data_IF_655664927006
#
_entry.id   IF_655664927006
#
_cell.length_a   1.000
_cell.length_b   1.000
_cell.length_c   1.000
_cell.angle_alpha   90.00
_cell.angle_beta   90.00
_cell.angle_gamma   90.00
#
_symmetry.space_group_name_H-M   'P 1'
#
loop_
_entity.id
_entity.type
_entity.pdbx_description
1 polymer ?
#
# COMPACT_ATOMS: atom_id res chain seq x y z
N UNK A 1 -61.21 -2.72 13.40
CA UNK A 1 -60.03 -1.97 14.21
C UNK A 1 -59.23 -3.06 14.32
N UNK A 2 -57.95 -2.66 13.53
CA UNK A 2 -56.98 -3.06 13.70
C UNK A 2 -56.38 -4.73 14.23
N UNK A 3 -55.99 -5.46 13.20
CA UNK A 3 -54.98 -6.49 13.14
C UNK A 3 -54.24 -6.93 11.77
N UNK A 4 -53.12 -6.29 11.33
CA UNK A 4 -51.85 -6.86 10.57
C UNK A 4 -50.49 -6.30 11.12
N UNK A 5 -50.09 -6.13 12.12
CA UNK A 5 -48.87 -5.99 12.32
C UNK A 5 -47.59 -7.00 11.70
N UNK A 6 -47.44 -6.32 10.71
CA UNK A 6 -46.28 -6.23 9.55
C UNK A 6 -44.90 -7.06 10.41
N UNK A 7 -44.64 -7.81 10.62
CA UNK A 7 -43.49 -8.39 11.24
C UNK A 7 -42.39 -8.23 9.92
N UNK A 8 -41.55 -6.93 10.83
CA UNK A 8 -40.40 -7.06 9.96
C UNK A 8 -39.31 -8.35 9.73
N UNK A 9 -38.97 -8.33 8.71
CA UNK A 9 -37.70 -9.23 8.65
C UNK A 9 -36.44 -9.40 9.58
N UNK A 10 -36.56 -10.59 10.39
CA UNK A 10 -35.32 -11.01 11.40
C UNK A 10 -34.16 -10.53 10.17
N UNK A 11 -32.95 -9.68 10.91
CA UNK A 11 -31.76 -9.57 10.57
C UNK A 11 -31.03 -11.13 10.78
N UNK A 12 -30.56 -11.72 9.29
CA UNK A 12 -29.79 -12.70 10.01
C UNK A 12 -28.74 -12.66 10.67
N UNK A 13 -28.77 -13.52 11.68
CA UNK A 13 -27.65 -13.61 12.48
C UNK A 13 -26.03 -13.62 11.73
N UNK A 14 -25.18 -12.65 11.91
CA UNK A 14 -23.75 -12.69 11.85
C UNK A 14 -23.12 -14.34 11.99
N UNK A 15 -22.76 -14.93 10.46
CA UNK A 15 -22.90 -16.19 10.79
C UNK A 15 -20.96 -16.38 11.06
N UNK A 16 -21.20 -16.46 12.36
CA UNK A 16 -19.31 -16.94 12.76
C UNK A 16 -19.42 -18.23 12.54
N UNK A 17 -18.92 -18.20 11.13
CA UNK A 17 -18.31 -19.54 10.49
C UNK A 17 -16.73 -19.80 10.82
N UNK A 18 -16.87 -20.81 11.87
CA UNK A 18 -14.99 -20.88 12.05
C UNK A 18 -14.24 -21.12 11.33
N UNK A 19 -13.05 -20.32 11.29
CA UNK A 19 -12.24 -20.29 9.90
C UNK A 19 -11.95 -21.26 10.03
N UNK A 20 -11.50 -21.92 8.56
CA UNK A 20 -11.21 -23.01 8.09
C UNK A 20 -9.32 -22.93 7.83
N UNK A 21 -9.13 -24.14 8.12
CA UNK A 21 -7.91 -24.49 8.18
C UNK A 21 -6.55 -23.55 7.45
N UNK A 22 -7.21 -23.50 6.25
CA UNK A 22 -6.36 -23.23 5.05
C UNK A 22 -6.37 -21.33 5.01
N UNK A 23 -7.56 -21.14 5.86
CA UNK A 23 -7.53 -19.54 5.96
C UNK A 23 -6.52 -19.06 7.35
N UNK A 24 -6.83 -19.88 8.00
CA UNK A 24 -6.19 -19.52 9.59
C UNK A 24 -4.49 -19.74 9.19
N UNK A 25 -3.32 -20.67 8.24
CA UNK A 25 -2.57 -20.60 7.98
C UNK A 25 -2.50 -19.65 7.64
N UNK A 26 -3.12 -19.02 6.37
CA UNK A 26 -3.07 -17.76 5.35
C UNK A 26 -2.83 -16.50 6.57
N UNK A 27 -3.67 -16.57 7.23
CA UNK A 27 -4.03 -15.33 8.60
C UNK A 27 -2.87 -15.35 9.35
N UNK A 28 -2.64 -16.26 9.86
CA UNK A 28 -1.18 -16.54 10.36
C UNK A 28 0.70 -16.38 10.47
N UNK A 29 0.21 -16.78 9.05
CA UNK A 29 1.24 -16.06 7.95
C UNK A 29 1.37 -14.85 7.73
N UNK A 30 0.45 -14.62 6.93
CA UNK A 30 0.42 -13.35 7.03
C UNK A 30 0.72 -11.78 7.73
N UNK A 31 0.04 -12.35 9.49
CA UNK A 31 0.09 -11.54 10.38
C UNK A 31 1.67 -11.46 10.52
N UNK A 32 2.42 -12.78 10.60
CA UNK A 32 3.83 -12.49 10.95
C UNK A 32 5.22 -11.74 10.23
N UNK A 33 4.18 -12.24 8.38
CA UNK A 33 5.02 -11.45 8.18
C UNK A 33 4.57 -9.46 7.99
N UNK A 34 4.13 -9.34 8.04
CA UNK A 34 3.14 -8.35 8.39
C UNK A 34 3.88 -6.99 9.55
N UNK A 35 4.00 -7.80 10.77
CA UNK A 35 4.54 -7.82 12.25
C UNK A 35 6.57 -7.82 11.74
N UNK A 36 6.53 -8.47 11.07
CA UNK A 36 8.34 -8.42 10.66
C UNK A 36 8.56 -7.46 9.51
N UNK A 37 7.67 -7.12 8.62
CA UNK A 37 7.81 -5.90 7.51
C UNK A 37 7.72 -4.93 8.11
N UNK A 38 6.67 -4.24 9.40
CA UNK A 38 6.38 -3.26 9.92
C UNK A 38 7.77 -2.85 10.71
N UNK A 39 8.05 -4.10 11.42
CA UNK A 39 9.39 -3.59 12.08
C UNK A 39 10.32 -3.07 11.08
N UNK A 40 10.74 -3.70 10.05
CA UNK A 40 11.69 -2.76 9.34
C UNK A 40 11.58 -1.53 8.79
N UNK A 41 10.03 -0.91 8.89
CA UNK A 41 9.86 0.25 8.59
C UNK A 41 10.09 1.27 10.19
N UNK A 42 10.88 0.48 11.22
CA UNK A 42 11.13 1.32 12.49
C UNK A 42 12.60 1.67 13.06
N UNK A 43 12.90 1.81 13.48
CA UNK A 43 14.41 1.85 14.45
C UNK A 43 14.81 0.87 15.14
N UNK A 44 13.92 -0.46 15.32
CA UNK A 44 14.12 -1.47 15.94
C UNK A 44 14.85 -2.12 14.71
N UNK A 45 15.24 -2.16 13.52
CA UNK A 45 15.84 -2.61 12.50
C UNK A 45 17.34 -2.36 12.88
N UNK A 46 17.64 -1.27 13.44
CA UNK A 46 19.04 -0.84 14.05
C UNK A 46 19.47 -1.22 14.89
N UNK A 47 19.08 -2.29 15.44
CA UNK A 47 19.24 -3.09 16.86
C UNK A 47 19.92 -4.41 15.85
N UNK A 48 20.98 -4.71 16.94
CA UNK A 48 22.02 -6.05 16.19
C UNK A 48 21.26 -7.43 15.76
N UNK A 49 21.01 -7.41 14.67
CA UNK A 49 20.47 -9.05 14.09
C UNK A 49 19.11 -8.60 13.94
N UNK A 50 17.79 -7.65 14.55
CA UNK A 50 16.74 -7.52 13.88
C UNK A 50 16.13 -7.55 12.36
N UNK A 51 17.27 -7.06 11.77
CA UNK A 51 17.13 -6.86 10.41
C UNK A 51 17.14 -8.14 9.80
N UNK A 52 17.94 -9.25 9.94
CA UNK A 52 18.08 -10.52 9.04
C UNK A 52 16.98 -11.74 10.20
N UNK A 53 16.62 -11.33 11.23
CA UNK A 53 15.75 -11.99 11.50
C UNK A 53 14.15 -11.70 11.01
N UNK A 54 13.72 -10.26 10.69
CA UNK A 54 12.87 -10.32 10.32
C UNK A 54 12.49 -10.81 8.87
N UNK A 55 13.92 -10.44 7.95
CA UNK A 55 14.15 -10.71 6.91
C UNK A 55 13.59 -12.51 6.67
N UNK A 56 14.52 -12.96 7.40
CA UNK A 56 14.45 -15.01 7.41
C UNK A 56 12.93 -15.40 7.92
N UNK A 57 12.47 -14.35 8.79
CA UNK A 57 11.16 -14.69 9.44
C UNK A 57 10.40 -14.34 8.32
N UNK A 58 10.13 -13.17 7.37
CA UNK A 58 9.53 -13.15 6.30
C UNK A 58 9.53 -14.30 4.93
N UNK A 59 10.87 -14.83 4.91
CA UNK A 59 10.76 -15.87 4.31
C UNK A 59 10.68 -16.84 4.34
N UNK A 60 10.05 -17.62 5.66
CA UNK A 60 9.19 -18.19 6.24
C UNK A 60 7.85 -18.21 6.14
N UNK A 61 7.46 -17.07 6.37
CA UNK A 61 5.56 -17.32 6.04
C UNK A 61 6.10 -17.42 4.11
N UNK A 62 6.32 -16.96 3.69
CA UNK A 62 6.12 -17.27 2.39
C UNK A 62 6.20 -18.70 1.98
N UNK A 63 7.14 -19.63 2.00
CA UNK A 63 6.68 -21.03 2.60
C UNK A 63 5.64 -21.43 2.79
N UNK A 64 5.25 -21.12 4.26
CA UNK A 64 4.29 -21.37 4.79
C UNK A 64 2.77 -21.03 3.96
N UNK A 65 2.86 -19.99 2.82
CA UNK A 65 1.93 -19.21 2.07
C UNK A 65 1.77 -20.59 0.92
N UNK A 66 3.47 -20.30 -0.01
CA UNK A 66 3.18 -21.61 -0.43
C UNK A 66 2.52 -23.06 -0.44
N UNK A 67 2.86 -23.81 1.01
CA UNK A 67 2.08 -24.30 1.32
C UNK A 67 0.45 -24.57 1.39
N UNK A 68 0.13 -23.19 2.08
CA UNK A 68 -1.13 -23.35 1.76
C UNK A 68 -1.78 -23.76 -0.10
N UNK A 69 -1.24 -22.82 -0.57
CA UNK A 69 -1.68 -22.44 -2.21
C UNK A 69 -1.19 -23.91 -2.72
N UNK A 70 -0.25 -24.70 -2.44
CA UNK A 70 -0.52 -25.88 -3.12
C UNK A 70 -1.08 -27.39 -2.35
N UNK A 71 -1.27 -27.58 -0.80
CA UNK A 71 -2.37 -27.88 -0.55
C UNK A 71 -3.94 -27.92 0.04
N UNK A 72 -4.18 -26.76 -0.16
CA UNK A 72 -5.71 -26.64 0.00
C UNK A 72 -6.15 -25.92 -1.17
N UNK A 73 -5.64 -24.89 -1.94
CA UNK A 73 -6.37 -24.04 -2.62
C UNK A 73 -6.51 -25.22 -4.17
N UNK A 74 -7.26 -24.98 -4.67
CA UNK A 74 -7.82 -26.00 -5.90
C UNK A 74 -7.77 -24.80 -7.24
N UNK A 75 -6.80 -24.79 -7.72
CA UNK A 75 -6.18 -24.09 -9.68
C UNK A 75 -6.78 -25.60 -10.32
N UNK A 76 -7.10 -24.79 -11.99
CA UNK A 76 -7.07 -25.67 -12.50
C UNK A 76 -5.49 -25.73 -13.15
N UNK A 77 -4.75 -26.74 -14.43
CA UNK A 77 -3.74 -26.89 -14.79
C UNK A 77 -3.39 -25.27 -14.81
N UNK A 78 -4.24 -24.94 -15.78
CA UNK A 78 -3.43 -23.99 -16.79
C UNK A 78 -3.44 -22.70 -15.59
N UNK A 79 -3.93 -22.43 -14.92
CA UNK A 79 -3.82 -21.58 -13.50
C UNK A 79 -2.35 -21.77 -12.91
N UNK A 80 -2.48 -23.16 -12.32
CA UNK A 80 -1.08 -23.73 -11.88
C UNK A 80 0.09 -23.31 -12.51
N UNK A 81 -0.06 -23.54 -13.98
CA UNK A 81 1.00 -23.41 -15.29
C UNK A 81 1.49 -22.03 -15.25
N UNK A 82 0.76 -20.86 -15.19
CA UNK A 82 0.73 -19.92 -15.04
C UNK A 82 0.98 -19.44 -13.53
N UNK A 83 0.61 -19.75 -12.77
CA UNK A 83 1.59 -19.63 -11.21
C UNK A 83 2.39 -19.38 -11.34
N UNK A 84 3.21 -20.69 -11.58
CA UNK A 84 4.75 -20.71 -11.76
C UNK A 84 5.19 -20.16 -12.69
N UNK A 85 5.17 -20.50 -13.73
CA UNK A 85 5.64 -19.72 -14.70
C UNK A 85 5.98 -17.87 -14.12
N UNK A 86 4.81 -17.14 -14.11
CA UNK A 86 5.12 -15.92 -13.38
C UNK A 86 5.77 -15.68 -12.10
N UNK A 87 5.51 -16.97 -10.93
CA UNK A 87 6.40 -16.75 -10.27
C UNK A 87 8.14 -16.86 -10.20
N UNK A 88 8.20 -17.81 -10.68
CA UNK A 88 9.79 -17.93 -11.28
C UNK A 88 10.43 -16.70 -12.42
N UNK A 89 9.31 -16.38 -13.24
CA UNK A 89 9.59 -14.82 -13.49
C UNK A 89 9.85 -13.70 -12.89
N UNK A 90 9.07 -13.80 -12.15
CA UNK A 90 9.01 -12.76 -10.97
C UNK A 90 10.63 -12.98 -10.08
N UNK A 91 10.19 -14.05 -9.09
CA UNK A 91 11.85 -14.04 -8.77
C UNK A 91 12.97 -13.88 -9.21
N UNK A 92 13.08 -14.22 -10.51
CA UNK A 92 14.44 -13.65 -11.66
C UNK A 92 14.41 -12.45 -11.30
N UNK A 93 13.46 -11.84 -11.68
CA UNK A 93 13.48 -10.47 -12.07
C UNK A 93 14.24 -9.51 -10.46
N UNK A 94 13.32 -9.62 -9.53
CA UNK A 94 13.49 -9.63 -8.22
C UNK A 94 15.03 -9.82 -7.56
N UNK A 95 15.51 -11.39 -8.11
CA UNK A 95 17.03 -11.54 -7.91
C UNK A 95 17.64 -10.87 -8.42
N UNK A 96 17.46 -10.17 -9.85
CA UNK A 96 18.65 -9.31 -10.69
C UNK A 96 18.39 -7.93 -10.14
N UNK A 97 16.99 -7.47 -9.50
CA UNK A 97 16.78 -5.71 -8.76
C UNK A 97 17.12 -5.88 -7.59
N UNK A 98 17.53 -7.25 -6.63
CA UNK A 98 17.59 -6.86 -5.56
C UNK A 98 16.54 -6.53 -4.72
N UNK A 99 15.19 -6.58 -4.80
CA UNK A 99 14.26 -6.32 -4.40
C UNK A 99 13.00 -7.18 -4.30
N UNK A 100 12.83 -7.75 -3.40
CA UNK A 100 12.20 -9.37 -3.28
C UNK A 100 10.32 -8.24 -2.87
N UNK A 101 10.27 -7.79 -2.88
CA UNK A 101 8.83 -6.74 -1.77
C UNK A 101 8.01 -7.25 -3.13
N UNK A 102 8.29 -7.60 -4.16
CA UNK A 102 7.02 -7.44 -5.69
C UNK A 102 6.72 -9.37 -5.13
N UNK A 103 7.82 -10.16 -5.17
CA UNK A 103 7.93 -11.61 -5.32
C UNK A 103 6.82 -11.77 -4.05
N UNK A 104 7.09 -11.61 -2.72
CA UNK A 104 6.52 -11.53 -1.49
C UNK A 104 4.89 -10.33 -1.73
N UNK A 105 4.67 -10.07 -2.21
CA UNK A 105 3.45 -9.54 -2.24
C UNK A 105 2.64 -10.57 -3.76
N UNK A 106 3.17 -10.74 -4.68
CA UNK A 106 2.76 -11.88 -5.45
C UNK A 106 2.50 -13.16 -5.04
N UNK A 107 3.14 -13.43 -3.87
CA UNK A 107 3.18 -15.01 -3.16
C UNK A 107 1.77 -14.77 -2.33
N UNK A 108 1.62 -13.62 -1.68
CA UNK A 108 0.23 -13.16 -0.76
C UNK A 108 -0.61 -13.21 -1.97
N UNK A 109 -0.53 -12.51 -2.99
CA UNK A 109 -1.65 -12.09 -3.71
C UNK A 109 -2.39 -13.74 -3.88
N UNK A 110 -1.55 -14.69 -4.41
CA UNK A 110 -2.00 -16.10 -5.32
C UNK A 110 -2.64 -16.51 -3.74
N UNK A 111 -2.24 -16.66 -2.38
CA UNK A 111 -2.51 -16.93 -1.54
C UNK A 111 -3.93 -17.08 -0.80
N UNK A 112 -4.16 -15.52 -1.15
CA UNK A 112 -5.31 -14.94 -0.54
C UNK A 112 -6.53 -15.49 -1.56
N UNK A 113 -6.55 -16.44 -1.99
CA UNK A 113 -7.33 -17.00 -2.85
C UNK A 113 -8.46 -17.98 -1.66
N UNK A 114 -9.91 -17.16 -2.13
CA UNK A 114 -10.34 -17.50 -1.02
C UNK A 114 -10.85 -17.55 0.38
N UNK A 115 -9.25 -16.47 0.80
CA UNK A 115 -9.51 -15.46 1.98
C UNK A 115 -10.28 -14.73 2.25
N UNK A 116 -10.75 -14.48 3.24
CA UNK A 116 -11.95 -13.51 3.74
C UNK A 116 -10.95 -12.37 3.92
N UNK A 117 -11.45 -11.29 2.56
CA UNK A 117 -10.33 -10.32 2.67
C UNK A 117 -10.69 -8.88 3.84
N UNK A 118 -11.88 -9.27 4.42
CA UNK A 118 -12.27 -8.35 5.56
C UNK A 118 -11.28 -8.79 6.75
N UNK A 119 -11.29 -9.81 7.24
CA UNK A 119 -10.23 -10.65 8.06
C UNK A 119 -8.64 -10.09 7.97
N UNK A 120 -8.07 -10.41 6.38
CA UNK A 120 -7.23 -9.66 5.96
C UNK A 120 -6.61 -8.57 6.14
N UNK A 121 -7.46 -7.29 6.22
CA UNK A 121 -7.56 -6.05 6.74
C UNK A 121 -7.98 -5.90 7.84
N UNK A 122 -8.15 -6.77 9.19
CA UNK A 122 -8.22 -6.51 10.13
C UNK A 122 -6.79 -6.97 10.96
N UNK A 123 -6.23 -8.23 10.33
CA UNK A 123 -4.79 -8.53 10.38
C UNK A 123 -4.02 -7.45 10.33
N UNK A 124 -4.19 -6.94 9.22
CA UNK A 124 -3.65 -5.87 8.40
C UNK A 124 -3.54 -4.99 9.72
N UNK A 125 -4.52 -4.03 10.09
CA UNK A 125 -4.49 -3.09 10.37
C UNK A 125 -4.05 -3.67 12.13
N UNK A 126 -4.39 -4.86 12.93
CA UNK A 126 -3.68 -4.63 14.26
C UNK A 126 -2.48 -5.14 14.57
N UNK A 127 -1.89 -5.71 13.27
CA UNK A 127 -0.13 -6.29 13.09
C UNK A 127 0.31 -4.76 12.96
N UNK A 128 -0.05 -3.43 12.19
CA UNK A 128 0.67 -2.58 12.03
C UNK A 128 0.70 -1.35 12.99
N UNK A 129 -0.42 -1.20 13.51
CA UNK A 129 -1.05 -0.39 14.83
C UNK A 129 -0.35 -0.77 15.80
N UNK A 130 -0.42 -2.48 16.19
CA UNK A 130 0.61 -2.73 17.37
C UNK A 130 1.59 -2.55 17.20
N UNK A 131 2.46 -2.71 15.88
CA UNK A 131 4.34 -2.31 15.72
C UNK A 131 4.52 -0.97 16.43
N UNK A 132 3.38 -0.09 15.26
CA UNK A 132 3.89 1.47 15.73
C UNK A 132 3.43 1.96 16.82
N UNK A 133 2.43 1.26 17.79
CA UNK A 133 2.06 1.79 18.98
C UNK A 133 3.91 1.18 19.99
N UNK A 134 3.89 -0.03 19.73
CA UNK A 134 5.34 -0.41 20.51
C UNK A 134 6.41 0.28 20.09
N UNK A 135 6.68 0.56 19.06
CA UNK A 135 7.95 1.75 18.27
C UNK A 135 7.80 3.38 18.71
N UNK A 136 6.80 3.84 18.96
CA UNK A 136 6.13 5.25 19.63
C UNK A 136 6.20 5.30 20.69
N UNK A 137 6.25 4.12 21.93
CA UNK A 137 6.49 3.67 23.19
C UNK A 137 8.08 3.85 23.46
N UNK A 138 8.92 2.56 22.68
CA UNK A 138 10.48 2.61 23.04
C UNK A 138 10.99 3.69 22.32
N UNK A 139 10.31 4.57 21.48
CA UNK A 139 11.02 5.54 21.15
C UNK A 139 10.84 6.42 21.98
N UNK A 140 9.69 6.90 23.14
CA UNK A 140 9.47 7.89 23.87
C UNK A 140 10.41 7.41 25.34
N UNK A 141 10.51 5.84 25.55
CA UNK A 141 11.51 5.61 26.76
C UNK A 141 13.05 5.52 25.91
N UNK A 142 13.20 5.72 25.04
CA UNK A 142 14.67 6.08 24.30
C UNK A 142 15.60 4.70 24.46
N UNK A 143 14.76 3.47 24.09
CA UNK A 143 15.05 2.34 23.90
C UNK A 143 14.98 2.30 22.50
N UNK A 144 14.54 3.05 21.14
CA UNK A 144 14.88 3.20 20.07
C UNK A 144 14.97 4.97 20.10
N UNK A 145 15.99 5.15 19.19
CA UNK A 145 16.21 6.44 18.67
C UNK A 145 14.71 6.99 17.98
N UNK A 146 14.36 8.25 18.39
CA UNK A 146 13.30 8.77 17.96
C UNK A 146 13.90 10.23 16.86
N UNK A 147 13.86 9.13 15.64
CA UNK A 147 14.83 10.09 14.36
C UNK A 147 14.02 11.28 13.70
N UNK A 148 14.76 13.05 14.16
CA UNK A 148 14.03 13.82 14.11
C UNK A 148 15.30 14.48 12.86
N UNK A 149 14.78 15.32 11.73
CA UNK A 149 15.31 15.76 10.75
C UNK A 149 14.82 17.12 10.35
N UNK A 150 15.93 18.02 10.67
CA UNK A 150 15.49 19.56 10.43
C UNK A 150 15.04 19.63 8.99
N UNK A 151 14.54 20.18 8.00
CA UNK A 151 14.41 21.06 7.08
C UNK A 151 15.61 22.59 6.93
N UNK A 152 16.60 22.18 5.59
CA UNK A 152 17.19 23.28 5.56
C UNK A 152 16.48 24.88 5.69
N UNK A 153 17.11 25.75 6.74
CA UNK A 153 16.73 26.94 6.65
C UNK A 153 14.76 27.59 7.04
N UNK A 154 14.77 26.28 8.13
CA UNK A 154 13.14 25.85 8.25
C UNK A 154 13.25 26.09 9.66
N UNK A 155 12.93 26.48 10.53
CA UNK A 155 12.87 26.07 11.88
C UNK A 155 12.08 24.82 12.61
N UNK A 156 11.00 24.37 11.02
CA UNK A 156 10.43 23.21 11.67
C UNK A 156 11.29 21.44 12.06
N UNK A 157 10.64 21.12 12.89
CA UNK A 157 11.30 19.94 13.35
C UNK A 157 10.93 18.52 12.86
N UNK A 158 11.04 17.75 12.21
CA UNK A 158 9.92 16.92 11.60
C UNK A 158 10.84 15.35 12.69
N UNK A 159 9.63 14.30 13.57
CA UNK A 159 9.72 13.54 14.16
C UNK A 159 9.12 12.22 13.41
N UNK A 160 9.64 11.76 13.65
CA UNK A 160 9.95 9.73 12.84
C UNK A 160 8.96 8.90 14.19
N UNK A 161 8.75 9.44 15.65
CA UNK A 161 8.20 8.60 16.19
C UNK A 161 8.35 7.32 16.51
N UNK A 162 9.69 6.73 16.40
CA UNK A 162 9.81 5.42 16.24
C UNK A 162 9.95 4.65 14.80
N UNK A 163 9.44 5.43 13.89
CA UNK A 163 9.69 4.74 12.28
C UNK A 163 11.14 5.68 12.05
N UNK A 164 11.39 4.63 10.56
CA UNK A 164 12.76 5.31 10.09
C UNK A 164 12.91 6.49 9.89
N UNK A 165 11.83 7.03 9.04
CA UNK A 165 11.49 8.33 8.74
C UNK A 165 10.52 8.95 8.63
N UNK A 166 10.39 10.33 8.93
CA UNK A 166 8.60 10.94 9.02
C UNK A 166 8.03 10.98 7.66
N UNK A 167 8.41 10.41 6.49
CA UNK A 167 7.26 10.81 5.13
C UNK A 167 6.58 8.94 5.63
N UNK A 168 7.62 8.42 5.81
CA UNK A 168 7.39 6.66 6.15
C UNK A 168 5.80 6.47 7.09
N UNK A 169 6.35 7.34 8.30
CA UNK A 169 5.70 7.56 9.36
C UNK A 169 4.45 7.53 9.21
N UNK A 170 4.30 9.26 8.06
CA UNK A 170 2.79 9.83 7.70
C UNK A 170 2.13 8.53 6.74
N UNK A 171 2.87 8.04 5.69
CA UNK A 171 2.04 7.29 4.44
C UNK A 171 1.77 6.19 5.41
N UNK A 172 2.14 5.31 6.26
CA UNK A 172 1.81 4.52 7.62
C UNK A 172 0.85 4.79 7.58
N UNK A 173 0.39 6.14 8.50
CA UNK A 173 -0.61 6.63 8.99
C UNK A 173 -2.10 6.68 8.43
N UNK A 174 -1.43 6.91 7.20
CA UNK A 174 -2.46 7.28 5.55
C UNK A 174 -3.26 5.97 5.57
N UNK A 175 -1.78 5.11 4.99
CA UNK A 175 -3.19 3.44 4.30
C UNK A 175 -3.77 2.95 5.87
N UNK A 176 -3.42 3.25 6.84
CA UNK A 176 -4.16 2.87 8.16
C UNK A 176 -5.40 3.51 8.23
N UNK A 177 -5.48 4.95 7.74
CA UNK A 177 -7.49 5.80 8.25
C UNK A 177 -7.37 4.73 6.54
N UNK A 178 -6.93 4.79 5.66
CA UNK A 178 -7.74 4.51 4.45
C UNK A 178 -7.97 2.43 4.30
N UNK A 179 -7.17 2.38 5.44
CA UNK A 179 -8.13 0.86 5.41
C UNK A 179 -9.21 0.59 6.46
N UNK A 180 -9.03 1.48 7.18
CA UNK A 180 -9.74 1.35 8.40
C UNK A 180 -11.46 2.03 7.56
N UNK A 181 -10.93 3.24 6.74
CA UNK A 181 -12.44 3.57 6.02
C UNK A 181 -12.85 2.75 5.02
N UNK A 182 -12.06 1.90 4.50
CA UNK A 182 -12.54 0.80 3.52
C UNK A 182 -13.30 -0.37 4.20
N UNK A 183 -13.04 -0.54 5.40
CA UNK A 183 -13.37 -1.68 6.74
C UNK A 183 -14.91 -1.27 6.89
N UNK A 184 -14.81 0.03 7.28
CA UNK A 184 -16.38 0.92 7.24
C UNK A 184 -17.03 1.00 6.35
N UNK A 185 -16.58 0.88 4.64
CA UNK A 185 -17.26 1.26 3.90
C UNK A 185 -17.77 2.39 3.76
N UNK A 186 -16.74 3.07 3.60
CA UNK A 186 -16.38 5.07 4.08
C UNK A 186 -17.98 5.43 4.82
N UNK A 187 -17.94 4.60 5.85
CA UNK A 187 -19.19 4.68 6.65
C UNK A 187 -18.84 5.03 8.00
N UNK A 188 -18.49 6.76 8.24
CA UNK A 188 -18.03 7.04 9.37
C UNK A 188 -19.15 7.67 10.60
N UNK A 189 -19.50 7.26 12.06
CA UNK A 189 -19.96 7.80 12.71
C UNK A 189 -19.05 9.37 13.04
N UNK A 190 -19.88 10.06 14.16
CA UNK A 190 -19.41 11.09 14.10
C UNK A 190 -18.37 11.38 15.40
N UNK A 191 -18.18 10.55 16.45
CA UNK A 191 -16.93 9.57 16.92
C UNK A 191 -15.76 9.68 15.75
N UNK A 192 -16.34 8.79 15.42
CA UNK A 192 -15.13 7.95 14.01
C UNK A 192 -14.60 9.73 12.83
N UNK A 193 -15.36 10.05 12.56
CA UNK A 193 -14.67 11.28 12.30
C UNK A 193 -14.08 12.44 12.73
N UNK A 194 -14.20 12.46 14.27
CA UNK A 194 -13.76 13.45 15.31
C UNK A 194 -12.25 13.08 15.07
N UNK A 195 -12.39 11.36 15.53
CA UNK A 195 -10.83 10.78 15.89
C UNK A 195 -9.71 10.95 14.34
N UNK A 196 -10.39 10.91 13.66
CA UNK A 196 -10.02 10.60 11.91
C UNK A 196 -9.08 11.96 11.58
N UNK A 197 -9.84 12.94 11.78
CA UNK A 197 -9.81 14.33 11.90
C UNK A 197 -8.60 14.67 12.99
N UNK A 198 -8.60 14.75 13.83
CA UNK A 198 -7.73 14.88 14.82
C UNK A 198 -6.62 14.21 14.74
N UNK A 199 -6.23 12.75 14.23
CA UNK A 199 -5.48 11.73 14.26
C UNK A 199 -4.36 12.26 12.89
N UNK A 200 -5.33 13.00 11.94
CA UNK A 200 -4.35 13.09 10.65
C UNK A 200 -3.49 14.53 10.82
N UNK A 201 -3.92 15.26 11.70
CA UNK A 201 -3.68 17.36 12.30
C UNK A 201 -2.84 16.69 13.41
N UNK A 202 -2.58 15.45 13.89
CA UNK A 202 -1.50 15.34 15.18
C UNK A 202 -0.21 14.39 13.99
N UNK A 203 -1.07 13.38 13.58
CA UNK A 203 0.79 13.23 11.98
C UNK A 203 1.13 14.14 11.73
N UNK A 204 0.28 14.75 11.13
CA UNK A 204 0.81 16.33 10.23
C UNK A 204 1.76 17.37 11.38
N UNK A 205 1.51 17.61 12.04
CA UNK A 205 2.11 18.55 13.62
C UNK A 205 3.32 17.45 13.72
N UNK A 206 3.68 16.30 14.01
CA UNK A 206 4.75 15.48 14.08
C UNK A 206 5.57 15.46 12.94
N UNK A 207 5.17 14.96 11.54
CA UNK A 207 5.86 14.80 10.96
C UNK A 207 5.95 15.86 9.68
N UNK A 208 4.68 17.17 9.37
CA UNK A 208 5.45 18.22 8.43
C UNK A 208 5.39 17.17 6.73
N UNK A 209 4.50 16.54 6.60
CA UNK A 209 4.12 15.44 5.51
C UNK A 209 3.44 15.91 4.93
N UNK A 210 2.92 17.07 4.15
CA UNK A 210 2.19 17.92 3.24
C UNK A 210 0.92 17.18 2.34
N UNK A 211 1.92 15.79 1.81
CA UNK A 211 1.31 14.82 0.88
C UNK A 211 0.23 13.77 1.72
N UNK A 212 0.43 13.12 2.67
CA UNK A 212 0.09 12.34 3.65
C UNK A 212 -1.42 12.64 4.13
N UNK A 213 -1.04 13.96 4.77
CA UNK A 213 -1.92 14.83 5.47
C UNK A 213 -3.20 15.28 4.53
N UNK A 214 -2.72 16.05 3.26
CA UNK A 214 -3.56 16.00 2.18
C UNK A 214 -4.86 14.64 1.63
N UNK A 215 -4.04 13.24 1.69
CA UNK A 215 -4.47 12.19 1.59
C UNK A 215 -5.57 11.74 2.53
N UNK A 216 -5.01 11.79 3.75
CA UNK A 216 -5.68 11.81 4.74
C UNK A 216 -7.35 12.44 4.82
N UNK A 217 -7.26 14.04 4.52
CA UNK A 217 -8.10 15.28 4.66
C UNK A 217 -9.45 14.11 3.43
N UNK A 218 -8.32 13.76 2.10
CA UNK A 218 -9.50 13.70 1.48
C UNK A 218 -9.35 12.02 1.66
N UNK A 219 -9.39 11.52 2.18
CA UNK A 219 -10.33 10.01 2.41
C UNK A 219 -11.53 10.22 3.72
N UNK A 220 -11.73 11.58 4.44
CA UNK A 220 -12.42 11.77 5.51
C UNK A 220 -13.50 12.22 4.21
N UNK A 221 -13.10 13.43 3.88
CA UNK A 221 -13.89 13.92 2.18
C UNK A 221 -15.18 13.25 1.61
N UNK A 222 -14.13 12.04 1.05
CA UNK A 222 -14.55 10.73 0.28
C UNK A 222 -15.58 10.19 1.20
N UNK A 223 -15.40 10.15 2.52
CA UNK A 223 -16.25 9.35 3.28
C UNK A 223 -17.34 9.97 3.75
N UNK A 224 -17.86 11.25 3.95
CA UNK A 224 -18.84 12.43 3.79
C UNK A 224 -19.31 12.31 2.47
N UNK A 225 -18.83 12.86 1.33
CA UNK A 225 -19.50 12.42 0.48
C UNK A 225 -19.83 11.02 -0.64
N UNK A 226 -19.94 10.24 0.45
CA UNK A 226 -19.63 8.66 -0.20
C UNK A 226 -20.79 8.63 -1.54
N UNK A 227 -21.84 8.76 -1.04
CA UNK A 227 -22.76 8.54 -2.25
C UNK A 227 -22.89 9.11 -3.34
N UNK A 228 -22.01 10.62 -3.16
CA UNK A 228 -21.71 11.38 -4.60
C UNK A 228 -20.90 10.47 -5.39
N UNK A 229 -19.91 9.75 -4.38
CA UNK A 229 -18.29 9.75 -5.37
C UNK A 229 -18.87 8.61 -5.51
N UNK A 230 -19.89 7.20 -4.97
CA UNK A 230 -19.95 6.32 -5.86
C UNK A 230 -20.81 6.56 -6.66
N UNK A 231 -21.84 7.17 -6.97
CA UNK A 231 -22.78 7.64 -8.09
C UNK A 231 -22.08 8.13 -9.55
N UNK A 232 -21.07 8.97 -9.03
CA UNK A 232 -19.74 9.13 -10.16
C UNK A 232 -19.09 7.77 -10.28
N UNK A 233 -18.79 7.01 -10.16
CA UNK A 233 -17.93 6.14 -10.05
C UNK A 233 -18.20 5.13 -10.53
N UNK A 234 -19.95 4.56 -10.23
CA UNK A 234 -20.90 4.01 -11.07
C UNK A 234 -21.54 4.32 -12.57
N UNK A 235 -21.29 5.49 -12.84
CA UNK A 235 -21.26 6.16 -14.23
C UNK A 235 -20.43 5.98 -15.31
N UNK A 236 -18.81 5.96 -14.35
CA UNK A 236 -17.92 6.20 -15.23
C UNK A 236 -17.93 4.58 -15.96
N UNK A 237 -17.78 4.13 -17.17
CA UNK A 237 -17.37 2.82 -17.54
C UNK A 237 -15.74 2.37 -17.36
N UNK A 238 -15.75 0.99 -17.01
CA UNK A 238 -14.88 0.33 -16.51
C UNK A 238 -13.39 0.66 -17.39
N UNK A 239 -13.40 0.53 -19.09
CA UNK A 239 -12.64 1.37 -20.18
C UNK A 239 -12.19 2.76 -19.62
N UNK A 240 -12.92 3.19 -19.70
CA UNK A 240 -12.89 5.18 -19.18
C UNK A 240 -12.17 5.28 -18.00
N UNK A 241 -12.46 4.59 -16.99
CA UNK A 241 -11.71 4.65 -15.82
C UNK A 241 -9.88 4.08 -15.75
N UNK A 242 -9.80 2.78 -16.66
CA UNK A 242 -9.08 2.65 -16.47
C UNK A 242 -8.02 3.09 -17.75
N UNK A 243 -8.74 3.52 -19.01
CA UNK A 243 -8.04 4.29 -19.57
C UNK A 243 -7.17 5.67 -18.89
N UNK A 244 -8.01 6.54 -18.12
CA UNK A 244 -7.61 7.54 -17.46
C UNK A 244 -6.44 7.22 -16.51
N UNK A 245 -6.52 6.19 -15.65
CA UNK A 245 -5.65 5.99 -14.55
C UNK A 245 -4.40 5.60 -15.20
N UNK A 246 -4.48 4.69 -16.59
CA UNK A 246 -2.90 4.75 -17.24
C UNK A 246 -2.67 5.78 -17.75
N UNK A 247 -3.51 6.83 -18.18
CA UNK A 247 -3.10 8.13 -19.02
C UNK A 247 -2.03 8.82 -17.69
N UNK A 248 -2.82 9.10 -16.70
CA UNK A 248 -2.40 9.58 -15.02
C UNK A 248 -0.88 9.20 -14.85
N UNK A 249 -0.80 7.98 -15.06
CA UNK A 249 0.36 6.90 -14.91
C UNK A 249 1.13 7.28 -15.92
N UNK A 250 1.42 7.34 -17.00
CA UNK A 250 2.30 7.46 -18.33
C UNK A 250 2.81 8.87 -18.37
N UNK A 251 1.90 9.82 -17.72
CA UNK A 251 2.10 11.24 -17.72
C UNK A 251 3.36 11.63 -16.91
N UNK A 252 3.14 10.97 -15.33
CA UNK A 252 3.92 11.01 -14.40
C UNK A 252 5.39 10.34 -15.00
N UNK A 253 5.33 9.35 -15.66
CA UNK A 253 6.44 8.95 -16.13
C UNK A 253 7.58 9.75 -17.30
N UNK A 254 6.38 10.31 -18.26
CA UNK A 254 6.37 11.32 -18.87
C UNK A 254 7.47 12.79 -18.68
N UNK A 255 6.56 13.09 -17.64
CA UNK A 255 6.78 14.57 -16.95
C UNK A 255 8.51 14.14 -15.79
N UNK A 256 8.56 13.18 -15.42
CA UNK A 256 10.04 12.79 -14.84
C UNK A 256 10.92 12.56 -15.99
N UNK A 257 10.81 11.89 -17.17
CA UNK A 257 11.63 11.61 -17.69
C UNK A 257 11.98 13.13 -19.17
N UNK A 258 11.20 13.61 -19.33
CA UNK A 258 11.02 15.13 -20.21
C UNK A 258 11.89 15.54 -18.98
N UNK A 259 11.82 16.20 -17.68
CA UNK A 259 12.42 17.10 -16.70
C UNK A 259 13.21 17.98 -16.94
N UNK A 260 13.39 19.17 -17.13
CA UNK A 260 14.51 20.04 -17.38
C UNK A 260 14.15 20.94 -16.15
N UNK A 261 15.85 21.16 -15.27
CA UNK A 261 16.18 22.00 -14.53
C UNK A 261 15.66 23.66 -14.75
N UNK A 262 16.16 23.46 -16.28
CA UNK A 262 16.33 25.14 -16.57
C UNK A 262 15.20 26.13 -16.80
N UNK A 263 13.69 25.12 -16.77
CA UNK A 263 12.34 24.80 -17.23
C UNK A 263 11.15 25.69 -15.55
N UNK A 264 11.30 26.75 -15.96
CA UNK A 264 10.78 27.44 -14.62
C UNK A 264 9.48 26.59 -14.38
N UNK A 265 8.45 26.04 -15.64
CA UNK A 265 6.99 25.30 -15.10
C UNK A 265 7.73 24.02 -14.19
N UNK A 266 8.90 23.20 -14.80
CA UNK A 266 9.27 22.34 -14.26
C UNK A 266 9.62 22.54 -12.59
N UNK A 267 10.44 23.48 -12.65
CA UNK A 267 11.28 24.26 -11.29
C UNK A 267 9.79 24.00 -10.17
N UNK A 268 8.49 24.35 -10.47
CA UNK A 268 7.34 24.49 -9.63
C UNK A 268 6.99 23.27 -9.36
N UNK A 269 6.87 22.52 -10.44
CA UNK A 269 6.10 21.20 -10.41
C UNK A 269 7.01 20.15 -9.45
N UNK A 270 8.50 20.52 -9.48
CA UNK A 270 9.28 19.71 -8.73
C UNK A 270 9.31 20.11 -7.40
N UNK A 271 9.01 21.39 -7.31
CA UNK A 271 8.76 21.44 -5.53
C UNK A 271 7.69 21.32 -4.88
N UNK A 272 6.48 21.49 -5.62
CA UNK A 272 5.51 21.13 -5.23
C UNK A 272 5.16 19.30 -4.70
N UNK A 273 6.21 18.83 -5.99
CA UNK A 273 6.15 17.01 -5.37
C UNK A 273 7.84 16.67 -4.92
N UNK A 274 8.24 18.16 -4.21
CA UNK A 274 9.32 17.67 -3.28
C UNK A 274 10.56 17.66 -3.89
N UNK A 275 11.09 17.51 -5.19
CA UNK A 275 12.56 17.06 -5.87
C UNK A 275 12.40 15.88 -6.42
N UNK A 276 10.97 14.74 -6.07
CA UNK A 276 10.98 13.83 -7.35
C UNK A 276 11.12 13.85 -8.45
N UNK A 277 10.80 15.13 -9.42
CA UNK A 277 11.10 14.84 -10.45
C UNK A 277 12.49 14.67 -10.83
N UNK A 278 13.25 15.65 -10.10
CA UNK A 278 14.84 15.26 -10.32
C UNK A 278 15.39 13.93 -10.02
N UNK A 279 14.82 13.42 -9.32
CA UNK A 279 15.59 11.83 -8.77
C UNK A 279 14.64 11.12 -10.11
N UNK A 280 13.43 11.12 -10.39
CA UNK A 280 13.07 10.59 -11.53
C UNK A 280 13.78 10.38 -12.36
N UNK A 281 14.04 12.00 -12.95
CA UNK A 281 14.71 12.29 -14.08
C UNK A 281 16.53 11.69 -14.26
N UNK A 282 16.90 11.77 -12.46
CA UNK A 282 18.20 11.08 -12.77
C UNK A 282 18.39 9.88 -12.73
N UNK A 283 17.10 9.26 -12.25
CA UNK A 283 17.53 7.63 -12.82
C UNK A 283 17.30 7.28 -13.78
N UNK A 284 16.86 8.06 -14.89
CA UNK A 284 16.21 7.68 -16.44
C UNK A 284 17.91 8.37 -17.14
N UNK A 285 18.62 9.03 -16.80
CA UNK A 285 19.96 9.69 -17.40
C UNK A 285 20.91 8.55 -17.17
N UNK A 286 21.06 7.76 -16.09
CA UNK A 286 22.03 7.22 -15.37
C UNK A 286 21.70 5.48 -16.01
N UNK A 287 20.62 5.28 -15.88
CA UNK A 287 20.10 3.96 -16.24
C UNK A 287 19.16 3.85 -17.73
N UNK A 288 19.11 2.57 -18.23
CA UNK A 288 18.29 2.47 -19.01
C UNK A 288 16.62 1.75 -18.90
N UNK A 289 16.08 1.75 -19.56
CA UNK A 289 14.86 0.55 -18.74
C UNK A 289 14.71 -0.29 -19.58
N UNK A 290 14.85 -1.80 -19.20
CA UNK A 290 15.46 -2.78 -19.06
C UNK A 290 14.20 -3.58 -19.68
N UNK A 291 14.14 -4.81 -20.21
CA UNK A 291 12.93 -5.93 -20.47
C UNK A 291 12.48 -6.40 -18.93
N UNK A 292 13.74 -7.07 -18.30
CA UNK A 292 13.33 -8.06 -17.36
C UNK A 292 13.80 -6.96 -15.74
N UNK A 293 14.25 -5.90 -15.44
CA UNK A 293 14.76 -5.16 -14.54
C UNK A 293 16.51 -5.03 -14.36
N UNK A 294 16.89 -4.54 -12.99
CA UNK A 294 17.92 -4.28 -13.24
C UNK A 294 18.05 -3.63 -12.00
N UNK A 295 19.35 -3.38 -11.02
CA UNK A 295 19.99 -3.64 -10.15
C UNK A 295 20.51 -1.96 -10.28
N UNK A 296 19.44 -1.03 -9.26
CA UNK A 296 19.74 0.35 -9.40
C UNK A 296 20.02 0.76 -7.55
N UNK A 297 21.46 1.25 -7.71
CA UNK A 297 21.85 1.89 -6.37
C UNK A 297 20.90 2.48 -6.16
N UNK A 298 20.47 2.44 -5.04
CA UNK A 298 19.82 3.54 -4.29
C UNK A 298 20.58 4.00 -2.77
N UNK A 299 20.55 5.30 -1.90
CA UNK A 299 20.95 5.86 -1.08
C UNK A 299 20.40 6.94 -0.62
N UNK A 300 19.14 6.45 0.46
CA UNK A 300 17.96 7.19 1.51
C UNK A 300 18.34 7.74 2.29
N UNK A 301 17.23 8.44 2.85
CA UNK A 301 17.53 9.29 4.08
C UNK A 301 17.21 8.58 5.85
N UNK A 302 16.26 7.38 4.86
CA UNK A 302 15.88 6.19 6.03
C UNK A 302 17.07 5.86 7.71
N UNK A 303 16.59 6.02 8.68
CA UNK A 303 17.79 6.08 9.73
C UNK A 303 18.70 7.14 10.21
N UNK A 304 19.81 6.68 11.24
CA UNK A 304 20.67 7.50 11.55
C UNK A 304 21.93 7.37 10.31
N UNK A 305 22.53 8.52 9.81
CA UNK A 305 23.69 8.53 9.34
C UNK A 305 24.81 9.05 9.78
N UNK A 306 25.92 9.06 9.80
CA UNK A 306 26.92 9.24 10.51
C UNK A 306 28.06 9.89 9.20
N UNK A 307 27.80 10.32 8.52
CA UNK A 307 28.32 11.06 6.82
C UNK A 307 27.46 11.51 6.10
N UNK A 308 27.67 13.14 5.56
CA UNK A 308 26.95 13.39 4.17
C UNK A 308 26.90 12.89 3.21
N UNK A 309 25.88 12.84 2.55
CA UNK A 309 25.86 10.97 1.49
C UNK A 309 25.43 11.94 -0.03
N UNK A 310 25.55 11.77 -1.01
CA UNK A 310 24.73 11.88 -2.31
C UNK A 310 23.50 11.43 -1.90
N UNK A 311 22.83 12.09 -1.83
CA UNK A 311 21.08 11.17 -1.93
C UNK A 311 20.71 10.76 -3.44
N UNK A 312 20.54 9.53 -3.50
CA UNK A 312 19.70 9.22 -4.90
C UNK A 312 18.54 8.15 -4.45
N UNK A 313 17.58 8.54 -4.57
CA UNK A 313 16.22 7.63 -3.96
C UNK A 313 15.17 8.09 -4.66
N UNK A 314 14.60 6.79 -5.47
CA UNK A 314 13.60 6.75 -6.40
C UNK A 314 12.13 6.12 -5.25
N UNK A 315 11.63 7.57 -5.34
CA UNK A 315 10.20 7.70 -4.51
C UNK A 315 8.87 7.44 -4.81
N UNK A 316 9.00 7.34 -6.27
CA UNK A 316 7.79 7.11 -7.09
C UNK A 316 7.78 5.77 -7.51
N UNK A 317 6.34 4.99 -7.09
CA UNK A 317 6.56 3.29 -7.32
C UNK A 317 6.64 3.39 -8.60
N UNK A 318 5.99 3.99 -9.57
CA UNK A 318 6.04 3.36 -11.16
C UNK A 318 6.90 3.34 -11.61
N UNK A 319 7.94 4.78 -11.42
CA UNK A 319 9.00 4.89 -11.99
C UNK A 319 9.99 3.89 -11.54
N UNK A 320 10.17 3.68 -9.93
CA UNK A 320 10.43 2.88 -9.41
C UNK A 320 10.70 1.13 -9.72
N UNK A 321 9.72 0.87 -10.20
CA UNK A 321 9.05 -0.21 -10.40
C UNK A 321 9.30 -0.35 -12.24
N UNK A 322 9.13 0.33 -13.32
CA UNK A 322 9.59 0.85 -14.51
C UNK A 322 11.26 0.50 -14.54
N UNK A 323 11.77 1.22 -13.56
CA UNK A 323 13.56 1.45 -13.89
C UNK A 323 14.37 -0.21 -13.21
N UNK A 324 13.28 -0.61 -11.95
CA UNK A 324 14.13 -1.71 -10.93
C UNK A 324 13.63 -3.34 -11.32
N UNK A 325 11.89 -2.88 -11.46
CA UNK A 325 11.73 -4.67 -11.95
C UNK A 325 11.22 -4.34 -13.82
N UNK A 326 11.51 -3.30 -14.47
CA UNK A 326 11.55 -3.56 -15.82
C UNK A 326 9.80 -3.08 -16.26
N UNK A 327 9.96 -3.39 -18.26
CA UNK A 327 8.95 -2.48 -18.73
C UNK A 327 7.77 -3.88 -18.49
N UNK A 328 8.33 -5.51 -18.36
CA UNK A 328 7.27 -6.06 -18.06
C UNK A 328 6.45 -6.84 -16.88
N UNK A 329 7.05 -6.45 -15.73
CA UNK A 329 6.21 -5.99 -14.82
C UNK A 329 5.75 -5.08 -14.24
N UNK A 330 5.92 -3.54 -15.15
CA UNK A 330 5.22 -2.54 -15.81
C UNK A 330 3.75 -3.19 -16.09
N UNK A 331 3.85 -3.56 -17.01
CA UNK A 331 2.73 -3.78 -18.01
C UNK A 331 1.90 -4.80 -16.92
N UNK A 332 2.64 -5.98 -16.38
CA UNK A 332 1.72 -6.73 -15.78
C UNK A 332 0.78 -6.18 -14.76
N UNK A 333 1.58 -5.18 -13.72
CA UNK A 333 0.67 -4.04 -12.47
C UNK A 333 -0.25 -3.18 -13.45
N UNK A 334 -0.34 -2.95 -14.73
CA UNK A 334 -1.18 -2.14 -15.53
C UNK A 334 -2.71 -3.17 -15.63
N UNK A 335 -2.18 -4.20 -15.77
CA UNK A 335 -2.93 -5.61 -15.78
C UNK A 335 -3.70 -5.62 -14.89
N UNK A 336 -3.09 -6.05 -13.74
CA UNK A 336 -3.79 -6.18 -12.52
C UNK A 336 -4.27 -4.75 -11.86
N UNK A 337 -3.97 -3.84 -11.88
CA UNK A 337 -4.86 -2.85 -12.11
C UNK A 337 -6.34 -2.92 -12.29
N UNK A 338 -6.06 -2.96 -13.93
CA UNK A 338 -7.40 -2.95 -14.74
C UNK A 338 -8.08 -4.21 -14.19
N UNK A 339 -7.95 -5.73 -14.07
CA UNK A 339 -8.30 -6.92 -13.24
C UNK A 339 -9.05 -6.18 -12.12
N UNK A 340 -8.69 -5.67 -10.99
CA UNK A 340 -9.02 -5.68 -9.73
C UNK A 340 -9.96 -4.03 -9.96
N UNK A 341 -9.61 -3.82 -10.71
CA UNK A 341 -10.74 -2.36 -11.16
C UNK A 341 -12.47 -2.85 -11.76
N UNK A 342 -12.26 -3.67 -12.25
CA UNK A 342 -12.99 -4.80 -13.09
C UNK A 342 -13.97 -5.18 -12.37
N UNK A 343 -13.17 -5.91 -11.83
CA UNK A 343 -13.50 -7.19 -10.43
C UNK A 343 -14.76 -6.35 -9.57
N UNK A 344 -13.98 -5.31 -9.00
CA UNK A 344 -14.88 -4.40 -7.59
C UNK A 344 -15.91 -3.76 -8.73
N UNK A 345 -15.81 -3.74 -9.71
CA UNK A 345 -16.79 -2.64 -10.61
C UNK A 345 -17.81 -3.11 -10.42
N UNK A 346 -17.74 -4.81 -11.48
CA UNK A 346 -18.19 -5.54 -11.28
C UNK A 346 -19.48 -6.15 -10.28
N UNK A 347 -18.85 -6.27 -9.17
CA UNK A 347 -19.36 -6.69 -7.86
C UNK A 347 -20.03 -5.46 -7.15
N UNK A 348 -19.95 -4.21 -7.32
CA UNK A 348 -20.78 -2.86 -7.09
C UNK A 348 -19.70 -2.53 -5.97
N UNK A 349 -18.30 -3.04 -5.44
CA UNK A 349 -17.78 -3.13 -4.32
C UNK A 349 -17.21 -1.62 -4.57
N UNK A 350 -17.85 -0.58 -4.59
CA UNK A 350 -17.40 0.93 -4.88
C UNK A 350 -16.17 1.17 -3.47
N UNK A 351 -16.13 1.08 -2.62
CA UNK A 351 -15.65 1.27 -1.70
C UNK A 351 -13.76 0.56 -1.72
N UNK A 352 -13.83 -0.54 -2.32
CA UNK A 352 -12.79 -1.52 -2.47
C UNK A 352 -11.94 -0.68 -4.13
N UNK A 353 -12.86 0.05 -5.04
CA UNK A 353 -12.48 0.98 -6.03
C UNK A 353 -11.72 2.37 -5.53
N UNK A 354 -12.30 3.33 -4.70
CA UNK A 354 -12.23 4.10 -3.91
C UNK A 354 -10.53 3.68 -3.00
N UNK A 355 -10.36 2.85 -2.52
CA UNK A 355 -8.70 2.06 -1.60
C UNK A 355 -8.34 1.96 -3.13
N UNK A 356 -8.56 1.65 -4.22
CA UNK A 356 -7.88 1.40 -5.10
C UNK A 356 -6.96 2.62 -5.66
N UNK A 357 -8.02 3.73 -5.92
CA UNK A 357 -7.62 5.04 -6.49
C UNK A 357 -6.53 5.31 -5.55
N UNK A 358 -6.53 5.48 -4.37
CA UNK A 358 -6.51 6.39 -3.25
C UNK A 358 -4.96 5.95 -3.23
N UNK A 359 -4.75 4.04 -3.21
CA UNK A 359 -3.52 3.75 -3.37
C UNK A 359 -2.57 4.22 -4.56
N UNK A 360 -3.17 4.25 -5.72
CA UNK A 360 -2.77 4.91 -7.05
C UNK A 360 -2.19 6.21 -7.03
N UNK A 361 -3.13 6.61 -6.17
CA UNK A 361 -2.87 8.08 -6.12
C UNK A 361 -1.36 8.74 -5.18
N UNK A 362 -1.44 8.09 -4.36
CA UNK A 362 -0.68 8.10 -3.17
C UNK A 362 0.86 7.53 -4.02
N UNK A 363 0.63 6.56 -5.20
CA UNK A 363 1.88 6.47 -5.30
C UNK A 363 2.46 6.85 -6.52
N UNK A 364 2.00 7.86 -6.80
CA UNK A 364 2.71 8.90 -8.03
C UNK A 364 3.26 9.59 -7.77
N UNK A 365 3.85 9.69 -6.09
CA UNK A 365 4.85 10.68 -5.41
C UNK A 365 5.40 9.57 -4.57
N UNK A 366 4.47 8.42 -3.94
CA UNK A 366 5.32 7.87 -2.99
C UNK A 366 5.45 6.29 -3.15
N UNK A 367 6.66 5.22 -2.59
CA UNK A 367 6.83 4.36 -3.13
C UNK A 367 6.20 3.04 -2.56
N UNK A 368 5.52 3.59 -1.76
CA UNK A 368 4.52 2.16 -0.91
C UNK A 368 3.63 1.26 -1.37
N UNK A 369 3.70 1.15 -2.98
CA UNK A 369 2.35 0.86 -3.69
C UNK A 369 2.37 -1.32 -3.58
N UNK A 370 3.73 -1.46 -3.56
CA UNK A 370 4.04 -2.80 -3.17
C UNK A 370 4.80 -3.39 -1.89
N UNK A 371 4.30 -2.55 -0.89
CA UNK A 371 4.84 -2.93 0.59
C UNK A 371 3.55 -3.73 1.29
N UNK A 372 3.43 -4.70 0.98
CA UNK A 372 2.49 -5.36 2.06
C UNK A 372 2.02 -4.91 3.41
N UNK A 373 2.88 -4.28 3.74
CA UNK A 373 2.62 -3.88 5.37
C UNK A 373 2.29 -2.26 5.61
N UNK A 374 2.30 -1.46 4.19
CA UNK A 374 1.59 0.13 3.99
C UNK A 374 -0.23 -0.20 3.13
N UNK A 375 0.38 -1.40 2.03
CA UNK A 375 -1.12 -1.46 1.42
C UNK A 375 -1.55 -2.72 1.27
N UNK A 376 -2.67 -3.29 0.72
CA UNK A 376 -3.04 -4.56 1.03
C UNK A 376 -4.09 -4.88 -0.04
N UNK A 377 -4.43 -3.86 -0.83
CA UNK A 377 -5.78 -4.26 -1.54
C UNK A 377 -5.07 -4.95 -2.85
N UNK A 378 -4.05 -4.74 -3.98
CA UNK A 378 -4.26 -6.07 -4.50
C UNK A 378 -4.34 -7.43 -3.80
N UNK A 379 -4.47 -7.78 -2.73
CA UNK A 379 -4.80 -8.95 -2.02
C UNK A 379 -6.40 -9.38 -2.87
N UNK A 380 -6.75 -8.24 -2.71
CA UNK A 380 -8.21 -8.23 -3.31
C UNK A 380 -8.64 -9.27 -4.62
N UNK A 381 -7.36 -9.09 -5.35
CA UNK A 381 -7.80 -9.73 -6.50
C UNK A 381 -7.98 -11.60 -6.31
N UNK A 382 -7.61 -12.05 -6.07
CA UNK A 382 -7.93 -13.59 -5.33
C UNK A 382 -8.78 -13.76 -4.17
N UNK A 383 -8.58 -12.70 -3.10
CA UNK A 383 -9.74 -12.82 -1.78
C UNK A 383 -11.15 -13.28 -2.21
N UNK A 384 -11.68 -13.36 -1.25
CA UNK A 384 -13.49 -13.59 -1.10
C UNK A 384 -13.50 -11.65 -0.67
N UNK A 385 -14.03 -11.10 -1.49
CA UNK A 385 -14.96 -9.80 -1.03
C UNK A 385 -15.93 -9.40 -0.74
N UNK A 386 -16.90 -10.60 -0.90
CA UNK A 386 -18.27 -10.73 -0.30
C UNK A 386 -18.90 -9.73 0.38
N UNK A 387 -17.74 -9.25 1.72
CA UNK A 387 -18.45 -8.24 2.79
C UNK A 387 -18.34 -6.59 1.50
N UNK A 388 -17.88 -6.30 0.60
CA UNK A 388 -18.19 -5.06 -0.04
C UNK A 388 -19.35 -5.52 -0.97
N UNK A 389 -19.20 -7.01 -1.11
CA UNK A 389 -20.32 -6.96 -3.02
C UNK A 389 -21.78 -5.69 -2.61
N UNK A 390 -22.52 -5.55 -3.66
CA UNK A 390 -23.68 -4.52 -3.60
C UNK A 390 -23.65 -3.55 -3.11
N UNK A 391 -22.81 -2.64 -2.85
CA UNK A 391 -22.50 -1.60 -1.84
C UNK A 391 -23.59 -0.53 -2.43
N UNK A 392 -24.84 -0.49 -1.83
CA UNK A 392 -25.94 0.99 -2.02
C UNK A 392 -25.06 2.27 -2.22
N UNK A 393 -25.41 2.90 -3.83
CA UNK A 393 -25.09 4.28 -4.02
C UNK A 393 -25.46 5.38 -3.43
#
# INVERSE_FOLDING_TARGET
MINDIEKEPVVAPLNNKALSVPELIYLSMFAVYIIASAINGTMFVWLNSVSDYTYLISELTIVGVLIKVLLFDKWDLKSISVILLSGLALWQICTTSREYLFFYYYVYIVGAKNVDFKKIIKVFLWAVVSVFIIAAIASLFGVIVNVTIGRLMEPTVRYSVGAVYPTDLAARCFYILLSYAALRKFKFSIPEYIAASAFSIMVYALTDTRLDFLLMIMVILVTVFKKLIFRIIKKISVRIAAGTIFVVIFLNIVLAYLFEPSVRIFQIVNKLLSGRLTYGHEAFKNYNVTFLGQFVYQNGNGGVHSHPFDYFYIDVSFIRLLMMEGILVFFVLLFVIYFLYRKFYNEKSFGLIVWLLFAILSSLIDQHLFELSFNVIFLGLFANIDYWRNEVV
#
